data_IF_337550403480
#
_entry.id   IF_337550403480
#
_cell.length_a   1.000
_cell.length_b   1.000
_cell.length_c   1.000
_cell.angle_alpha   90.00
_cell.angle_beta   90.00
_cell.angle_gamma   90.00
#
_symmetry.space_group_name_H-M   'P 1'
#
loop_
_entity.id
_entity.type
_entity.pdbx_description
1 polymer ?
#
# COMPACT_ATOMS: atom_id res chain seq x y z
N UNK A 1 -7.72 8.03 -29.30
CA UNK A 1 -7.65 8.42 -28.00
C UNK A 1 -6.06 7.94 -27.47
N UNK A 2 -5.50 8.60 -27.76
CA UNK A 2 -4.09 8.76 -27.70
C UNK A 2 -2.96 9.30 -26.29
N UNK A 3 -3.64 10.18 -25.85
CA UNK A 3 -3.08 11.12 -25.25
C UNK A 3 -3.79 10.97 -23.55
N UNK A 4 -2.80 10.14 -22.96
CA UNK A 4 -4.09 10.35 -21.44
C UNK A 4 -2.71 11.25 -20.52
N UNK A 5 -3.37 11.78 -19.79
CA UNK A 5 -3.07 13.21 -19.12
C UNK A 5 -1.54 13.98 -19.47
N UNK A 6 -1.44 14.42 -20.46
CA UNK A 6 -0.03 15.28 -19.82
C UNK A 6 -0.08 16.45 -18.80
N UNK A 7 1.01 15.85 -17.82
CA UNK A 7 0.86 16.95 -16.74
C UNK A 7 0.87 18.53 -16.67
N UNK A 8 1.11 18.66 -18.54
CA UNK A 8 1.28 20.02 -18.62
C UNK A 8 -0.41 20.97 -18.79
N UNK A 9 -1.61 20.30 -19.06
CA UNK A 9 -2.54 20.73 -19.30
C UNK A 9 -3.51 20.84 -18.41
N UNK A 10 -4.55 21.39 -18.06
CA UNK A 10 -6.17 21.37 -17.63
C UNK A 10 -6.80 19.73 -18.00
N UNK A 11 -7.55 19.26 -17.77
CA UNK A 11 -8.52 18.26 -18.03
C UNK A 11 -9.92 18.71 -18.84
N UNK A 12 -10.33 18.49 -19.53
CA UNK A 12 -11.41 18.66 -20.12
C UNK A 12 -12.41 18.23 -19.63
N UNK A 13 -13.79 18.40 -19.61
CA UNK A 13 -14.91 18.08 -19.20
C UNK A 13 -14.91 16.74 -19.08
N UNK A 14 -15.11 15.75 -20.51
CA UNK A 14 -15.31 14.29 -20.67
C UNK A 14 -13.91 13.68 -20.39
N UNK A 15 -12.83 14.16 -20.41
CA UNK A 15 -11.53 13.88 -19.51
C UNK A 15 -11.49 13.14 -18.24
N UNK A 16 -12.17 14.80 -17.44
CA UNK A 16 -12.17 14.59 -15.89
C UNK A 16 -13.61 13.55 -16.19
N UNK A 17 -14.57 13.44 -16.25
CA UNK A 17 -15.83 12.48 -16.32
C UNK A 17 -15.35 11.34 -16.36
N UNK A 18 -15.05 10.99 -17.59
CA UNK A 18 -13.97 9.50 -17.88
C UNK A 18 -12.88 8.81 -16.76
N UNK A 19 -11.86 9.98 -16.07
CA UNK A 19 -10.95 9.84 -15.08
C UNK A 19 -11.95 9.55 -13.89
N UNK A 20 -13.35 9.93 -13.50
CA UNK A 20 -13.52 9.69 -12.63
C UNK A 20 -14.65 8.98 -12.41
N UNK A 21 -14.96 8.37 -13.64
CA UNK A 21 -15.21 6.97 -13.81
C UNK A 21 -14.66 5.68 -13.67
N UNK A 22 -13.35 5.77 -13.62
CA UNK A 22 -12.42 4.66 -13.61
C UNK A 22 -11.99 4.64 -11.94
N UNK A 23 -11.93 6.07 -11.61
CA UNK A 23 -11.67 6.29 -10.10
C UNK A 23 -12.61 5.42 -9.25
N UNK A 24 -13.70 5.68 -9.81
CA UNK A 24 -15.50 5.32 -8.95
C UNK A 24 -14.98 3.53 -8.90
N UNK A 25 -14.95 3.04 -10.43
CA UNK A 25 -14.97 1.67 -10.36
C UNK A 25 -13.81 0.67 -9.35
N UNK A 26 -12.65 1.34 -9.63
CA UNK A 26 -11.14 1.08 -8.79
C UNK A 26 -11.85 1.05 -7.46
N UNK A 27 -12.53 2.14 -6.88
CA UNK A 27 -12.84 2.14 -5.32
C UNK A 27 -13.77 1.37 -4.89
N UNK A 28 -15.04 1.33 -5.72
CA UNK A 28 -16.01 -0.06 -5.54
C UNK A 28 -15.52 -1.44 -5.46
N UNK A 29 -14.43 -1.89 -6.58
CA UNK A 29 -13.92 -3.11 -6.37
C UNK A 29 -12.83 -3.03 -4.93
N UNK A 30 -12.43 -1.84 -4.93
CA UNK A 30 -11.53 -2.02 -3.20
C UNK A 30 -12.68 -2.25 -2.17
N UNK A 31 -13.64 -1.64 -1.88
CA UNK A 31 -14.53 -2.02 -0.87
C UNK A 31 -15.05 -3.61 -0.65
N UNK A 32 -15.52 -4.06 -2.29
CA UNK A 32 -15.66 -5.36 -2.47
C UNK A 32 -14.90 -6.15 -2.12
N UNK A 33 -13.45 -5.90 -2.09
CA UNK A 33 -12.07 -6.71 -1.82
C UNK A 33 -11.91 -6.82 -0.06
N UNK A 34 -12.04 -5.28 0.43
CA UNK A 34 -11.98 -5.37 1.89
C UNK A 34 -13.42 -6.54 2.40
N UNK A 35 -14.30 -5.70 1.94
CA UNK A 35 -15.63 -6.57 2.44
C UNK A 35 -15.58 -8.21 2.30
N UNK A 36 -15.06 -8.71 1.96
CA UNK A 36 -14.91 -10.51 1.62
C UNK A 36 -13.64 -10.93 2.60
N UNK A 37 -13.08 -9.71 2.70
CA UNK A 37 -11.71 -10.75 3.99
C UNK A 37 -11.81 -9.90 5.58
N UNK A 38 -12.55 -8.67 5.80
CA UNK A 38 -13.00 -8.03 6.80
C UNK A 38 -14.51 -7.99 7.46
N UNK A 39 -14.76 -8.56 8.80
CA UNK A 39 -15.85 -7.95 9.60
C UNK A 39 -16.38 -6.89 9.72
N UNK A 40 -16.65 -5.85 8.74
CA UNK A 40 -17.08 -4.45 8.77
C UNK A 40 -18.17 -4.49 8.20
N UNK A 41 -19.19 -3.55 8.40
CA UNK A 41 -20.63 -3.50 7.21
C UNK A 41 -20.00 -2.27 6.62
N UNK A 42 -20.63 -2.47 4.90
CA UNK A 42 -20.14 -1.72 3.70
C UNK A 42 -20.45 -0.22 4.37
N UNK A 43 -21.49 -0.03 5.23
CA UNK A 43 -21.80 1.51 5.19
C UNK A 43 -20.34 2.27 6.53
N UNK A 44 -20.49 1.34 7.40
CA UNK A 44 -19.13 1.33 7.52
C UNK A 44 -17.72 1.98 6.95
N UNK A 45 -17.67 0.73 6.48
CA UNK A 45 -16.19 0.96 5.66
C UNK A 45 -16.19 1.86 4.62
N UNK A 46 -17.41 2.21 3.58
CA UNK A 46 -17.57 3.90 3.06
C UNK A 46 -17.36 4.78 3.66
N UNK A 47 -17.64 5.08 5.52
CA UNK A 47 -17.15 6.57 5.72
C UNK A 47 -15.63 6.28 6.37
N UNK A 48 -14.83 5.11 6.31
CA UNK A 48 -13.73 5.24 6.82
C UNK A 48 -12.55 5.51 5.47
N UNK A 49 -12.84 4.81 4.19
CA UNK A 49 -12.21 4.63 3.03
C UNK A 49 -12.41 6.17 2.26
N UNK A 50 -12.05 7.27 2.87
CA UNK A 50 -11.96 8.55 2.53
C UNK A 50 -10.42 9.21 2.16
N UNK A 51 -9.56 7.94 2.03
CA UNK A 51 -8.40 8.33 2.12
C UNK A 51 -7.39 8.93 3.48
N UNK A 52 -8.25 9.00 4.66
CA UNK A 52 -7.23 9.43 5.73
C UNK A 52 -6.49 8.13 6.26
N UNK A 53 -5.40 8.45 7.15
CA UNK A 53 -4.64 7.69 8.19
C UNK A 53 -5.08 7.17 9.26
N UNK A 54 -4.93 5.90 9.43
CA UNK A 54 -5.20 5.69 11.03
C UNK A 54 -4.01 4.81 11.74
N UNK A 55 -3.82 5.27 13.05
CA UNK A 55 -3.06 4.74 13.61
C UNK A 55 -3.21 3.02 13.70
N UNK A 56 -2.19 1.81 14.27
CA UNK A 56 -2.42 0.49 14.44
C UNK A 56 -3.45 0.29 15.13
N UNK A 57 -3.48 0.59 16.28
CA UNK A 57 -4.56 0.77 17.31
C UNK A 57 -5.66 1.17 16.78
N UNK A 58 -6.20 2.16 16.14
CA UNK A 58 -7.22 2.56 15.41
C UNK A 58 -7.78 1.58 14.36
N UNK A 59 -6.89 1.42 13.67
CA UNK A 59 -7.30 0.56 12.68
C UNK A 59 -7.87 -0.98 13.24
N UNK A 60 -7.18 -1.61 14.57
CA UNK A 60 -7.83 -2.71 15.07
C UNK A 60 -8.80 -2.66 15.72
N UNK A 61 -9.46 -1.51 16.17
CA UNK A 61 -10.55 -1.17 16.49
C UNK A 61 -11.57 -1.81 15.67
N UNK A 62 -11.03 -0.91 14.54
CA UNK A 62 -12.01 -0.54 12.94
C UNK A 62 -12.12 -1.70 12.63
N UNK A 63 -11.33 -3.04 12.92
CA UNK A 63 -11.25 -4.46 12.31
C UNK A 63 -10.76 -4.59 11.04
N UNK A 64 -9.73 -3.58 10.79
CA UNK A 64 -9.00 -3.48 9.14
C UNK A 64 -7.93 -4.24 9.28
N UNK A 65 -7.62 -4.64 10.71
CA UNK A 65 -6.35 -5.26 10.74
C UNK A 65 -6.39 -6.51 12.02
N UNK A 66 -5.58 -7.21 11.78
CA UNK A 66 -6.23 -8.57 13.11
C UNK A 66 -5.33 -8.19 13.91
N UNK A 67 -3.90 -7.81 14.36
CA UNK A 67 -3.28 -7.17 15.63
C UNK A 67 -2.05 -6.43 15.12
N UNK A 68 -1.63 -5.86 16.33
CA UNK A 68 -0.42 -4.92 16.17
C UNK A 68 0.52 -6.16 16.13
N UNK A 69 1.83 -5.71 15.96
CA UNK A 69 3.18 -6.60 16.10
C UNK A 69 3.83 -6.04 15.64
N UNK A 70 5.17 -6.96 15.85
CA UNK A 70 6.29 -6.28 15.39
C UNK A 70 6.89 -7.47 14.00
N UNK A 71 7.74 -7.12 12.65
CA UNK A 71 8.06 -8.11 11.37
C UNK A 71 7.93 -9.55 12.01
N UNK A 72 9.07 -9.64 13.26
CA UNK A 72 9.63 -11.08 13.66
C UNK A 72 8.05 -12.13 14.42
N UNK A 73 7.39 -10.88 14.88
CA UNK A 73 5.76 -11.57 15.28
C UNK A 73 4.77 -12.28 14.56
N UNK A 74 5.03 -10.96 12.66
CA UNK A 74 4.20 -11.59 11.95
C UNK A 74 4.62 -12.90 11.56
N UNK A 75 5.95 -12.87 10.98
CA UNK A 75 6.63 -14.02 10.77
C UNK A 75 6.29 -14.92 11.16
N UNK A 76 6.43 -15.10 12.64
CA UNK A 76 6.03 -16.22 13.29
C UNK A 76 4.72 -16.97 13.13
N UNK A 77 3.75 -16.03 13.42
CA UNK A 77 3.01 -16.08 13.29
C UNK A 77 1.83 -16.79 11.76
N UNK A 78 2.61 -16.26 10.71
CA UNK A 78 2.21 -16.85 9.44
C UNK A 78 3.05 -17.90 9.47
N UNK A 79 4.12 -18.60 10.04
CA UNK A 79 4.51 -19.70 10.05
C UNK A 79 3.50 -21.04 10.52
N UNK A 80 3.00 -20.61 11.97
CA UNK A 80 2.33 -20.93 12.69
C UNK A 80 0.90 -21.31 11.81
N UNK A 81 0.42 -20.07 10.79
CA UNK A 81 -0.93 -20.47 10.15
C UNK A 81 -0.64 -21.47 8.84
N UNK A 82 0.74 -21.14 8.23
CA UNK A 82 0.46 -22.26 7.50
C UNK A 82 1.26 -23.51 7.56
N UNK A 83 1.52 -23.91 8.46
CA UNK A 83 2.35 -25.17 8.92
C UNK A 83 3.69 -25.14 8.83
N UNK A 84 4.58 -24.43 8.48
CA UNK A 84 5.50 -24.70 8.05
C UNK A 84 6.66 -23.88 8.90
N UNK A 85 7.22 -24.75 9.37
CA UNK A 85 8.38 -24.13 10.39
C UNK A 85 9.86 -23.69 9.83
N UNK A 86 9.93 -23.93 8.46
CA UNK A 86 11.10 -24.06 8.19
C UNK A 86 11.02 -22.90 6.35
N UNK A 87 11.05 -21.70 6.88
CA UNK A 87 10.75 -20.89 5.97
C UNK A 87 11.75 -19.93 5.57
N UNK A 88 11.75 -19.86 4.68
CA UNK A 88 13.28 -18.78 3.95
C UNK A 88 12.28 -17.70 3.42
N UNK A 89 12.90 -16.84 4.72
CA UNK A 89 12.37 -15.12 4.26
C UNK A 89 12.88 -14.49 3.03
N UNK A 90 12.56 -14.64 1.90
CA UNK A 90 13.73 -13.63 0.61
C UNK A 90 13.22 -12.27 0.53
N UNK A 91 13.63 -11.30 0.64
CA UNK A 91 13.28 -9.82 0.77
C UNK A 91 13.84 -9.60 -1.02
N UNK A 92 13.01 -9.48 -1.86
CA UNK A 92 12.54 -8.65 -2.84
C UNK A 92 13.01 -7.25 -2.74
N UNK A 93 14.44 -6.25 -2.92
CA UNK A 93 14.70 -5.14 -3.41
C UNK A 93 14.39 -5.13 -4.73
N UNK A 94 13.41 -3.66 -5.24
CA UNK A 94 13.83 -3.44 -6.44
C UNK A 94 15.02 -3.09 -6.46
N UNK A 95 15.78 -3.51 -7.61
CA UNK A 95 17.09 -3.31 -8.00
C UNK A 95 17.19 -1.47 -8.41
N UNK A 96 16.12 -0.83 -8.93
CA UNK A 96 15.91 0.47 -9.46
C UNK A 96 16.26 1.61 -8.38
N UNK A 97 16.26 1.11 -7.35
CA UNK A 97 16.66 1.78 -5.50
C UNK A 97 17.94 2.11 -5.52
N UNK A 98 18.49 1.20 -5.99
CA UNK A 98 19.97 0.67 -5.60
C UNK A 98 20.76 1.87 -7.49
N UNK A 99 20.01 1.38 -8.41
CA UNK A 99 20.53 2.60 -9.19
C UNK A 99 20.76 3.66 -9.25
N UNK A 100 19.16 4.48 -9.02
CA UNK A 100 19.19 5.53 -8.66
C UNK A 100 20.02 5.65 -7.45
N UNK A 101 20.18 5.59 -6.29
CA UNK A 101 21.13 5.83 -5.12
C UNK A 101 22.80 5.94 -5.89
N UNK A 102 22.92 4.84 -6.76
CA UNK A 102 24.57 4.48 -7.09
C UNK A 102 24.74 6.00 -7.91
N UNK A 103 23.42 6.72 -8.74
CA UNK A 103 24.00 8.11 -9.62
C UNK A 103 23.68 8.87 -8.79
N UNK A 104 23.16 8.79 -7.97
CA UNK A 104 23.19 10.10 -6.91
C UNK A 104 24.20 10.23 -5.95
N UNK A 105 24.66 8.93 -5.63
CA UNK A 105 25.64 8.83 -4.69
C UNK A 105 27.62 9.77 -5.33
N UNK A 106 26.90 9.58 -6.66
CA UNK A 106 28.36 9.65 -7.61
C UNK A 106 27.76 11.20 -8.12
N UNK A 107 27.12 11.98 -8.14
CA UNK A 107 26.60 13.05 -8.41
C UNK A 107 26.74 14.16 -7.36
N UNK A 108 26.74 13.81 -6.66
CA UNK A 108 26.36 14.80 -5.30
C UNK A 108 27.28 14.87 -4.17
N UNK A 109 28.74 14.41 -4.13
CA UNK A 109 29.57 14.68 -3.25
C UNK A 109 29.51 14.63 -1.88
N UNK A 110 27.78 14.49 -1.25
CA UNK A 110 27.34 15.09 -0.14
C UNK A 110 27.01 13.43 0.76
N UNK A 111 27.70 14.15 1.84
CA UNK A 111 27.31 13.11 3.20
C UNK A 111 26.42 12.41 3.29
N UNK A 112 26.48 11.41 3.39
CA UNK A 112 25.12 10.05 3.48
C UNK A 112 23.85 11.28 3.92
N UNK A 113 22.96 11.59 3.38
CA UNK A 113 21.54 11.98 3.93
C UNK A 113 20.72 10.85 4.37
N UNK A 114 21.22 10.58 5.82
CA UNK A 114 20.51 9.65 6.72
C UNK A 114 18.73 9.32 6.06
N UNK A 115 18.74 8.56 5.09
CA UNK A 115 17.46 8.29 4.85
C UNK A 115 16.57 7.07 6.05
N UNK A 116 16.50 7.13 7.01
CA UNK A 116 16.16 6.19 8.05
C UNK A 116 15.29 5.09 7.07
N UNK A 117 15.48 3.91 7.79
CA UNK A 117 15.04 2.87 7.29
C UNK A 117 13.87 2.75 8.31
N UNK A 118 13.00 3.49 8.30
CA UNK A 118 11.28 3.53 8.85
C UNK A 118 10.60 4.20 7.89
N UNK A 119 10.26 3.17 6.59
CA UNK A 119 9.60 3.17 6.03
C UNK A 119 8.37 2.53 6.48
N UNK A 120 7.12 3.15 6.58
CA UNK A 120 5.48 2.76 6.76
C UNK A 120 5.38 1.53 5.45
N UNK A 121 5.61 0.33 5.56
CA UNK A 121 5.18 -0.55 5.49
C UNK A 121 3.82 -1.30 5.30
N UNK A 122 2.77 -0.65 4.78
CA UNK A 122 1.47 -1.47 4.56
C UNK A 122 1.75 -2.68 4.09
N UNK A 123 1.67 -3.49 4.62
CA UNK A 123 1.91 -5.15 4.09
C UNK A 123 -0.24 -5.30 3.68
N UNK A 124 -0.06 -4.24 2.15
CA UNK A 124 -1.17 -5.28 1.08
C UNK A 124 -0.43 -6.32 0.06
N UNK A 125 -1.15 -7.51 0.93
CA UNK A 125 -1.27 -8.76 -0.30
C UNK A 125 -1.92 -8.78 -0.74
N UNK A 126 -2.21 -8.37 -2.10
CA UNK A 126 -3.29 -9.40 -2.80
C UNK A 126 -3.61 -10.77 -3.28
N UNK A 127 -4.49 -11.31 -2.76
CA UNK A 127 -4.88 -12.57 -2.89
C UNK A 127 -3.78 -13.77 -2.41
N UNK A 128 -4.68 -14.44 -1.63
CA UNK A 128 -4.85 -15.97 -1.66
C UNK A 128 -6.19 -16.10 -1.48
#
# INVERSE_FOLDING_TARGET
MKDVPSTTRELNAEEREYIQGNINDFFEQFLRDVLKRRNISEAQLRKLADGRIFSGRKAQELKLIDRIGTREEAVIDMKDEIGIQDLEIKEFYDKEDTFLKGILSKISGMKEAFVPNGGFYYLYKPGI
#
